data_IF_310437904664
#
_entry.id   IF_310437904664
#
_cell.length_a   1.000
_cell.length_b   1.000
_cell.length_c   1.000
_cell.angle_alpha   90.00
_cell.angle_beta   90.00
_cell.angle_gamma   90.00
#
_symmetry.space_group_name_H-M   'P 1'
#
loop_
_entity.id
_entity.type
_entity.pdbx_description
1 polymer ?
#
# COMPACT_ATOMS: atom_id res chain seq x y z
N UNK A 1 16.41 21.33 64.67
CA UNK A 1 15.14 21.44 63.83
C UNK A 1 15.93 21.04 62.16
N UNK A 2 15.86 20.37 61.11
CA UNK A 2 16.46 19.81 59.99
C UNK A 2 15.20 19.86 59.04
N UNK A 3 15.35 20.64 58.27
CA UNK A 3 14.05 21.28 56.96
C UNK A 3 15.04 20.00 55.82
N UNK A 4 13.85 19.09 55.59
CA UNK A 4 13.78 18.66 54.20
C UNK A 4 13.14 18.67 53.08
N UNK A 5 13.41 19.60 52.08
CA UNK A 5 12.53 20.35 50.79
C UNK A 5 12.53 19.31 49.88
N UNK A 6 11.80 18.31 49.53
CA UNK A 6 11.44 17.47 48.56
C UNK A 6 10.91 18.51 47.53
N UNK A 7 11.84 18.76 46.49
CA UNK A 7 11.33 19.36 44.91
C UNK A 7 10.97 17.97 44.02
N UNK A 8 9.51 18.00 44.07
CA UNK A 8 8.74 17.05 43.52
C UNK A 8 8.88 17.91 41.89
N UNK A 9 9.33 17.69 40.96
CA UNK A 9 9.80 17.73 39.99
C UNK A 9 8.51 17.00 38.64
N UNK A 10 7.64 17.69 38.50
CA UNK A 10 6.34 16.91 37.78
C UNK A 10 7.12 16.65 36.51
N UNK A 11 6.97 15.42 36.17
CA UNK A 11 7.36 14.46 34.94
C UNK A 11 5.96 14.86 33.59
N UNK A 12 6.23 15.66 32.91
CA UNK A 12 5.11 15.75 32.09
C UNK A 12 5.19 14.88 31.18
N UNK A 13 4.40 13.88 31.27
CA UNK A 13 4.16 12.73 29.91
C UNK A 13 3.55 13.52 29.10
N UNK A 14 4.13 13.20 27.34
CA UNK A 14 3.58 14.12 26.62
C UNK A 14 2.69 12.31 25.54
N UNK A 15 1.94 12.26 25.30
CA UNK A 15 1.55 11.11 24.68
C UNK A 15 1.52 11.25 23.50
N UNK A 16 1.84 9.83 22.91
CA UNK A 16 1.85 10.04 21.33
C UNK A 16 0.82 10.96 20.72
N UNK A 17 0.91 11.35 19.54
CA UNK A 17 0.25 12.20 18.79
C UNK A 17 -0.14 10.93 17.94
N UNK A 18 -2.01 11.20 18.06
CA UNK A 18 -2.88 9.45 17.64
C UNK A 18 -2.56 10.14 15.89
N UNK A 19 -2.44 8.80 15.29
CA UNK A 19 -2.28 7.98 13.69
C UNK A 19 -3.61 9.59 13.23
N UNK A 20 -3.05 10.14 12.34
CA UNK A 20 -4.01 11.65 11.98
C UNK A 20 -4.08 10.86 10.44
N UNK A 21 -4.13 9.81 9.89
CA UNK A 21 -4.19 9.01 8.93
C UNK A 21 -5.62 8.18 8.83
N UNK A 22 -6.89 8.98 8.16
CA UNK A 22 -7.40 8.18 8.54
C UNK A 22 -7.63 6.95 7.38
N UNK A 23 -8.00 5.79 7.71
CA UNK A 23 -8.14 4.49 7.52
C UNK A 23 -9.44 4.39 5.96
N UNK A 24 -9.16 3.94 5.00
CA UNK A 24 -9.94 4.63 3.94
C UNK A 24 -10.96 2.94 3.59
N UNK A 25 -11.85 2.86 3.29
CA UNK A 25 -12.38 1.77 3.27
C UNK A 25 -13.02 1.54 1.61
N UNK A 26 -13.37 0.78 1.22
CA UNK A 26 -13.85 0.02 -0.35
C UNK A 26 -14.30 -0.87 -0.51
N UNK A 27 -15.49 -0.63 -1.23
CA UNK A 27 -16.73 -2.36 -1.32
C UNK A 27 -16.01 -2.62 -2.93
N UNK A 28 -15.44 -3.88 -2.77
CA UNK A 28 -15.32 -4.79 -4.09
C UNK A 28 -16.03 -5.49 -4.61
N UNK A 29 -16.41 -5.72 -6.16
CA UNK A 29 -17.29 -6.29 -6.78
C UNK A 29 -17.09 -7.71 -6.60
N UNK A 30 -17.66 -8.88 -6.37
CA UNK A 30 -18.02 -10.00 -7.21
C UNK A 30 -17.65 -10.13 -9.00
N UNK A 31 -16.52 -11.05 -9.58
CA UNK A 31 -16.65 -10.91 -10.62
C UNK A 31 -17.17 -12.42 -11.40
N UNK A 32 -17.69 -12.59 -12.41
CA UNK A 32 -18.17 -13.92 -13.04
C UNK A 32 -16.85 -14.79 -14.42
N UNK A 33 -16.60 -13.00 -15.39
CA UNK A 33 -15.46 -13.18 -15.90
C UNK A 33 -13.64 -12.97 -15.43
N UNK A 34 -13.09 -14.10 -15.36
CA UNK A 34 -11.80 -13.89 -14.83
C UNK A 34 -10.79 -12.54 -15.70
N UNK A 35 -10.19 -11.98 -15.19
CA UNK A 35 -9.40 -10.60 -16.07
C UNK A 35 -8.46 -11.51 -16.63
N UNK A 36 -7.78 -10.91 -17.55
CA UNK A 36 -6.23 -11.72 -17.80
C UNK A 36 -5.46 -11.10 -17.15
N UNK A 37 -4.24 -11.92 -16.53
CA UNK A 37 -2.98 -11.17 -15.91
C UNK A 37 -1.49 -10.49 -16.66
N UNK A 38 -1.87 -9.55 -17.82
CA UNK A 38 -1.12 -9.19 -18.61
C UNK A 38 -0.96 -7.96 -18.33
N UNK A 39 -1.18 -7.30 -17.30
CA UNK A 39 -1.17 -5.80 -16.92
C UNK A 39 -1.67 -4.50 -17.64
N UNK A 40 -2.98 -4.96 -18.53
CA UNK A 40 -3.73 -4.00 -19.54
C UNK A 40 -5.17 -4.35 -18.32
N UNK A 41 -5.57 -3.11 -18.20
CA UNK A 41 -7.15 -2.94 -17.50
C UNK A 41 -8.21 -2.78 -18.15
N UNK A 42 -8.14 -3.36 -19.49
CA UNK A 42 -9.28 -3.26 -20.64
C UNK A 42 -10.55 -4.27 -20.15
N UNK A 43 -10.18 -5.64 -19.58
CA UNK A 43 -11.03 -6.36 -19.63
C UNK A 43 -12.63 -5.88 -19.21
N UNK A 44 -13.68 -6.56 -19.30
CA UNK A 44 -14.88 -6.48 -18.79
C UNK A 44 -15.02 -5.81 -17.12
N UNK A 45 -14.26 -7.23 -16.83
CA UNK A 45 -14.57 -7.78 -15.04
C UNK A 45 -13.93 -6.02 -14.33
N UNK A 46 -13.22 -5.12 -15.32
CA UNK A 46 -12.15 -3.80 -14.57
C UNK A 46 -13.50 -2.64 -15.03
N UNK A 47 -14.50 -2.67 -15.61
CA UNK A 47 -15.46 -1.56 -15.92
C UNK A 47 -16.17 -0.92 -14.86
N UNK A 48 -16.75 -1.56 -13.95
CA UNK A 48 -17.55 -1.36 -12.91
C UNK A 48 -16.48 -1.67 -11.36
N UNK A 49 -15.43 -1.78 -11.62
CA UNK A 49 -14.77 -2.21 -10.09
C UNK A 49 -14.38 -0.93 -10.04
N UNK A 50 -14.79 -0.50 -8.20
CA UNK A 50 -14.28 0.74 -7.32
C UNK A 50 -13.09 0.87 -7.76
N UNK A 51 -12.86 2.11 -7.38
CA UNK A 51 -11.54 2.43 -7.32
C UNK A 51 -10.45 3.12 -6.01
N UNK A 52 -9.18 2.39 -5.73
CA UNK A 52 -8.77 3.19 -4.66
C UNK A 52 -8.13 4.04 -5.24
N UNK A 53 -8.23 5.30 -4.61
CA UNK A 53 -7.05 6.20 -5.01
C UNK A 53 -6.94 7.30 -3.84
N UNK A 54 -6.67 8.75 -3.88
CA UNK A 54 -6.06 9.75 -3.09
C UNK A 54 -4.52 8.94 -1.79
N UNK A 55 -3.92 8.10 -2.46
CA UNK A 55 -3.03 7.99 -1.76
C UNK A 55 -1.91 9.01 -0.74
N UNK A 56 -1.71 8.88 -0.01
CA UNK A 56 -0.87 9.39 0.62
C UNK A 56 0.66 9.09 1.34
N UNK A 57 1.88 9.84 1.56
CA UNK A 57 2.95 9.32 1.14
C UNK A 57 2.91 8.78 2.50
N UNK A 58 3.94 7.77 2.71
CA UNK A 58 4.35 6.97 3.84
C UNK A 58 5.57 7.55 4.09
N UNK A 59 6.71 8.05 3.38
CA UNK A 59 7.66 8.83 3.56
C UNK A 59 7.81 9.94 2.22
N UNK A 60 8.42 11.15 2.09
CA UNK A 60 9.17 11.17 3.90
C UNK A 60 8.28 12.24 4.53
N UNK A 61 6.96 12.43 4.12
CA UNK A 61 6.55 13.18 4.57
C UNK A 61 5.27 12.56 5.00
N UNK A 62 5.00 11.67 6.22
CA UNK A 62 3.95 10.76 6.59
C UNK A 62 2.05 11.48 6.40
N UNK A 63 1.75 10.98 5.83
CA UNK A 63 0.11 11.11 5.40
C UNK A 63 0.07 12.65 4.46
N UNK A 64 0.88 13.25 3.99
CA UNK A 64 0.80 14.45 2.37
C UNK A 64 0.42 13.40 1.59
N UNK A 65 -0.64 14.30 1.09
CA UNK A 65 -1.39 13.70 -0.19
C UNK A 65 -0.65 13.78 -1.62
N UNK A 66 -0.35 13.04 -2.07
CA UNK A 66 0.60 13.21 -3.48
C UNK A 66 0.07 13.63 -4.31
N UNK A 67 1.09 14.30 -5.18
CA UNK A 67 0.85 14.94 -5.96
C UNK A 67 -0.33 14.47 -7.54
N UNK A 68 -0.89 15.12 -8.48
CA UNK A 68 -2.09 14.42 -8.88
C UNK A 68 -0.98 14.12 -10.28
N UNK A 69 -0.10 14.74 -10.16
CA UNK A 69 0.80 14.28 -11.56
C UNK A 69 1.47 12.31 -11.64
N UNK A 70 1.81 12.13 -10.21
CA UNK A 70 2.02 11.05 -9.43
C UNK A 70 0.48 10.06 -8.61
N UNK A 71 -0.35 10.49 -9.44
CA UNK A 71 -1.55 9.52 -9.06
C UNK A 71 -1.59 8.32 -9.29
N UNK A 72 -2.46 7.21 -7.94
CA UNK A 72 -2.12 6.02 -8.25
C UNK A 72 -3.42 5.45 -8.31
N UNK A 73 -4.14 4.46 -9.32
CA UNK A 73 -5.10 4.11 -8.81
C UNK A 73 -5.31 2.66 -8.90
N UNK A 74 -5.93 2.12 -7.97
CA UNK A 74 -6.52 0.85 -7.72
C UNK A 74 -7.26 0.42 -7.99
N UNK A 75 -7.81 -0.69 -9.09
CA UNK A 75 -9.17 -1.51 -9.10
C UNK A 75 -8.87 -3.25 -8.26
N UNK A 76 -10.06 -2.93 -7.92
CA UNK A 76 -9.86 -4.46 -6.47
C UNK A 76 -10.95 -5.23 -7.08
N UNK A 77 -10.85 -6.58 -7.87
CA UNK A 77 -12.18 -7.34 -8.08
C UNK A 77 -11.94 -8.89 -7.01
N UNK A 78 -12.81 -9.81 -7.42
CA UNK A 78 -12.91 -11.05 -6.36
C UNK A 78 -13.52 -12.16 -7.39
N UNK A 79 -13.56 -13.15 -7.36
CA UNK A 79 -14.56 -14.59 -7.56
C UNK A 79 -14.17 -15.66 -6.74
N UNK A 80 -14.31 -16.45 -6.82
CA UNK A 80 -14.74 -17.63 -5.80
C UNK A 80 -13.21 -18.27 -5.74
N UNK A 81 -12.14 -18.03 -6.14
CA UNK A 81 -10.94 -18.64 -6.23
C UNK A 81 -9.46 -17.49 -5.86
N UNK A 82 -10.05 -16.46 -5.98
CA UNK A 82 -8.53 -15.20 -6.16
C UNK A 82 -9.82 -13.83 -5.57
N UNK A 83 -8.42 -12.88 -5.78
CA UNK A 83 -8.89 -11.24 -5.32
C UNK A 83 -7.61 -10.79 -6.30
N UNK A 84 -8.22 -10.12 -7.49
CA UNK A 84 -7.19 -9.79 -8.18
C UNK A 84 -7.13 -7.64 -8.03
N UNK A 85 -6.40 -8.00 -8.22
CA UNK A 85 -5.72 -6.25 -7.78
C UNK A 85 -5.21 -5.73 -9.69
N UNK A 86 -5.62 -4.15 -10.12
CA UNK A 86 -5.51 -4.08 -11.00
C UNK A 86 -4.71 -2.65 -10.85
N UNK A 87 -3.55 -2.00 -10.54
CA UNK A 87 -3.17 -0.58 -10.64
C UNK A 87 -2.53 0.13 -11.73
N UNK A 88 -2.75 1.27 -12.04
CA UNK A 88 -2.29 2.23 -12.44
C UNK A 88 -1.43 3.44 -11.65
N UNK A 89 -0.10 3.45 -11.92
CA UNK A 89 0.86 4.33 -10.83
C UNK A 89 1.08 5.51 -12.42
N UNK A 90 0.94 6.81 -12.11
CA UNK A 90 1.26 7.63 -13.11
C UNK A 90 2.44 8.20 -13.01
N UNK A 91 3.35 8.55 -13.96
CA UNK A 91 4.74 9.18 -13.56
C UNK A 91 4.74 10.53 -15.04
N UNK A 92 5.18 11.40 -14.67
CA UNK A 92 5.43 12.58 -15.89
C UNK A 92 6.56 12.19 -16.58
N UNK A 93 7.36 11.45 -15.83
CA UNK A 93 8.95 10.93 -16.34
C UNK A 93 8.81 9.43 -16.49
N UNK A 94 8.29 8.89 -17.82
CA UNK A 94 8.35 7.85 -17.68
C UNK A 94 9.60 6.99 -18.07
N UNK A 95 10.82 8.06 -19.02
CA UNK A 95 12.00 7.33 -18.94
C UNK A 95 13.00 7.16 -17.92
N UNK A 96 12.39 7.70 -16.54
CA UNK A 96 13.13 7.88 -15.58
C UNK A 96 12.35 6.24 -14.29
N UNK A 97 11.26 6.02 -14.73
CA UNK A 97 11.11 4.76 -13.88
C UNK A 97 12.20 3.42 -14.10
N UNK A 98 12.54 3.51 -12.85
CA UNK A 98 13.87 2.26 -12.69
C UNK A 98 13.05 0.84 -12.67
N UNK A 99 13.62 -0.23 -13.63
CA UNK A 99 13.40 -1.66 -14.05
C UNK A 99 14.64 -2.49 -14.08
N UNK A 100 15.50 -2.56 -13.06
CA UNK A 100 16.04 -3.35 -13.00
C UNK A 100 15.91 -4.72 -13.00
N UNK A 101 16.48 -5.89 -14.35
CA UNK A 101 16.06 -7.26 -13.98
C UNK A 101 16.47 -8.03 -13.04
N UNK A 102 15.94 -8.52 -12.02
CA UNK A 102 16.46 -9.30 -11.62
C UNK A 102 15.65 -10.51 -11.58
N UNK A 103 16.17 -11.72 -10.36
CA UNK A 103 15.40 -12.62 -9.89
C UNK A 103 14.70 -12.62 -9.38
N UNK A 104 13.37 -13.97 -9.16
CA UNK A 104 12.13 -13.42 -8.31
C UNK A 104 12.89 -13.92 -6.74
N UNK A 105 11.92 -12.74 -6.23
CA UNK A 105 12.33 -12.55 -4.48
C UNK A 105 13.48 -11.62 -4.39
N UNK A 106 14.21 -10.86 -5.67
CA UNK A 106 15.36 -10.31 -5.66
C UNK A 106 14.73 -8.72 -5.78
N UNK A 107 14.80 -7.46 -4.99
CA UNK A 107 14.41 -5.96 -5.29
C UNK A 107 15.49 -5.26 -5.66
N UNK A 108 15.87 -4.59 -6.77
CA UNK A 108 17.16 -4.04 -7.59
C UNK A 108 16.85 -2.77 -7.50
N UNK A 109 17.71 -2.20 -8.15
CA UNK A 109 17.30 -0.13 -8.69
C UNK A 109 16.03 -0.42 -9.88
N UNK A 110 14.71 -0.68 -8.92
CA UNK A 110 13.26 -0.69 -9.55
C UNK A 110 12.19 0.04 -8.51
N UNK A 111 11.40 0.09 -9.61
CA UNK A 111 9.90 1.03 -9.11
C UNK A 111 9.39 -0.49 -8.68
N UNK A 112 8.31 -0.67 -7.85
CA UNK A 112 7.61 -1.66 -7.48
C UNK A 112 6.24 -1.00 -6.52
N UNK A 113 5.40 -1.68 -6.84
CA UNK A 113 3.98 -1.86 -6.10
C UNK A 113 3.85 -2.77 -5.30
N UNK A 114 3.00 -2.57 -4.21
CA UNK A 114 2.53 -3.87 -3.13
C UNK A 114 1.73 -3.98 -2.60
N UNK A 115 1.17 -5.14 -2.03
CA UNK A 115 0.02 -5.42 -1.50
C UNK A 115 0.23 -5.79 0.00
N UNK A 116 -0.45 -6.01 1.06
CA UNK A 116 -0.66 -6.51 2.19
C UNK A 116 -2.11 -6.58 2.46
N UNK A 117 -1.81 -7.98 2.68
CA UNK A 117 -3.45 -8.44 3.34
C UNK A 117 -3.15 -9.53 4.41
N UNK A 118 -4.00 -8.92 5.24
CA UNK A 118 -4.39 -9.84 6.56
C UNK A 118 -5.79 -10.22 6.12
N UNK A 119 -5.82 -11.28 6.43
CA UNK A 119 -7.10 -12.38 5.40
C UNK A 119 -8.03 -12.53 7.17
N UNK A 120 -7.27 -12.71 7.75
CA UNK A 120 -7.88 -12.62 9.48
C UNK A 120 -8.61 -11.28 10.09
N UNK A 121 -7.60 -10.38 9.30
CA UNK A 121 -8.08 -8.87 10.18
C UNK A 121 -7.73 -9.01 11.59
N UNK A 122 -6.58 -9.70 12.33
CA UNK A 122 -6.12 -10.03 13.56
C UNK A 122 -5.07 -9.07 14.02
N UNK A 123 -4.90 -8.32 12.85
CA UNK A 123 -3.32 -7.16 13.18
C UNK A 123 -2.29 -7.47 13.42
N UNK A 124 -2.24 -8.89 13.35
CA UNK A 124 -0.84 -9.71 13.76
C UNK A 124 0.30 -10.66 12.41
N UNK A 125 -0.61 -10.28 11.38
CA UNK A 125 0.15 -11.27 10.08
C UNK A 125 -0.40 -10.67 8.94
N UNK A 126 0.22 -10.60 8.37
CA UNK A 126 0.01 -10.25 6.45
C UNK A 126 0.91 -10.75 5.33
N UNK A 127 0.50 -11.36 4.20
CA UNK A 127 1.04 -11.46 3.02
C UNK A 127 0.82 -10.32 2.33
N UNK A 128 2.65 -10.13 2.15
CA UNK A 128 3.21 -9.44 1.12
C UNK A 128 3.21 -9.62 -0.49
N UNK A 129 3.06 -9.40 -1.04
CA UNK A 129 2.85 -9.25 -2.94
C UNK A 129 3.50 -8.25 -3.65
N UNK A 130 4.56 -8.48 -4.53
CA UNK A 130 5.04 -6.81 -5.15
C UNK A 130 5.46 -7.62 -6.33
N UNK A 131 5.33 -6.61 -7.39
CA UNK A 131 5.57 -6.98 -8.16
C UNK A 131 6.30 -4.98 -8.56
N UNK A 132 7.44 -5.53 -9.42
CA UNK A 132 8.52 -4.52 -9.99
C UNK A 132 7.81 -3.83 -11.51
N UNK A 133 8.41 -2.87 -11.78
CA UNK A 133 8.34 -2.46 -12.92
C UNK A 133 9.35 -3.34 -14.45
N UNK A 134 10.13 -3.85 -13.67
CA UNK A 134 10.20 -4.96 -14.70
C UNK A 134 9.39 -6.46 -14.89
N UNK A 135 8.51 -6.36 -13.91
CA UNK A 135 7.62 -7.67 -13.64
C UNK A 135 8.12 -8.87 -13.12
N UNK A 136 9.41 -8.22 -12.32
CA UNK A 136 10.00 -9.62 -10.88
C UNK A 136 8.94 -9.38 -9.72
N UNK A 137 8.56 -10.56 -9.45
CA UNK A 137 7.74 -10.82 -8.16
C UNK A 137 8.38 -11.38 -6.95
N UNK A 138 7.94 -10.69 -5.94
CA UNK A 138 8.29 -10.64 -4.71
C UNK A 138 7.14 -11.29 -3.52
N UNK A 139 7.15 -11.93 -3.07
CA UNK A 139 5.95 -12.75 -1.53
C UNK A 139 6.50 -12.97 -0.77
N UNK A 140 6.01 -12.55 0.58
CA UNK A 140 6.51 -13.32 1.95
C UNK A 140 5.56 -13.07 3.68
N UNK A 141 5.64 -13.47 4.15
CA UNK A 141 4.62 -13.63 5.29
C UNK A 141 5.28 -12.87 6.04
N UNK A 142 4.73 -11.41 6.91
CA UNK A 142 4.64 -10.24 7.70
C UNK A 142 4.18 -10.58 9.06
N UNK A 143 5.00 -10.53 10.04
CA UNK A 143 5.04 -10.81 11.26
C UNK A 143 5.31 -10.07 12.06
#
# INVERSE_FOLDING_TARGET
MLFVCLFFSGFYAHAQTMDTIQRKAITISKITEVPQIDGVLDDEAWKNAAIADGFVERQPVNGRPIPDSLKTEVKIVYDDLGIYFGATMYDPQPLEILKELTERDQIGNDDFFYILLNGYNDRQQSLQFIVTAAGVQYDAKMT
#
